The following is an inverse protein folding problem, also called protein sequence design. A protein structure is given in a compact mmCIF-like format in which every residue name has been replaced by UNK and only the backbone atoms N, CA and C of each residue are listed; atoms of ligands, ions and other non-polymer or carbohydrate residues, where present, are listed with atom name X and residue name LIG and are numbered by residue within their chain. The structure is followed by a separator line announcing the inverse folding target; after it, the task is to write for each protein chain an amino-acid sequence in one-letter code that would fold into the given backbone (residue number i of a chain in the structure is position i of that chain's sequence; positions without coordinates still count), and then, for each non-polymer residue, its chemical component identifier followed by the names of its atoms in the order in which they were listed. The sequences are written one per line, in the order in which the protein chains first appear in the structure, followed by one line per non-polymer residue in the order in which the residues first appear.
data_IF_815981902142
#
_entry.id   IF_815981902142
#
_cell.length_a   1.000
_cell.length_b   1.000
_cell.length_c   1.000
_cell.angle_alpha   90.00
_cell.angle_beta   90.00
_cell.angle_gamma   90.00
#
_symmetry.space_group_name_H-M   'P 1'
#
loop_
_entity.id
_entity.type
_entity.pdbx_description
1 polymer ?
#
# COMPACT_ATOMS: atom_id res chain seq x y z
N UNK A 1 -7.33 -3.09 -30.17
CA UNK A 1 -6.84 -2.84 -28.58
C UNK A 1 -7.14 -4.16 -28.07
N UNK A 2 -6.27 -4.79 -27.43
CA UNK A 2 -6.35 -5.60 -26.54
C UNK A 2 -7.17 -4.97 -25.36
N UNK A 3 -8.26 -5.37 -25.05
CA UNK A 3 -9.17 -5.07 -23.77
C UNK A 3 -8.21 -5.55 -22.88
N UNK A 4 -8.31 -4.61 -21.53
CA UNK A 4 -7.91 -5.00 -20.16
C UNK A 4 -8.92 -5.02 -19.40
N UNK A 5 -8.80 -6.39 -18.52
CA UNK A 5 -9.94 -7.05 -18.03
C UNK A 5 -9.32 -6.50 -16.71
N UNK A 6 -10.18 -6.15 -15.74
CA UNK A 6 -10.53 -5.66 -14.21
C UNK A 6 -10.52 -6.18 -13.18
N UNK A 7 -10.03 -6.83 -11.94
CA UNK A 7 -10.38 -7.76 -11.23
C UNK A 7 -10.49 -6.99 -9.62
N UNK A 8 -10.81 -7.22 -8.26
CA UNK A 8 -11.03 -6.40 -6.85
C UNK A 8 -10.50 -7.84 -6.40
N UNK A 9 -8.67 -7.58 -6.26
CA UNK A 9 -8.77 -9.15 -5.10
C UNK A 9 -8.63 -8.53 -3.79
N UNK A 10 -9.88 -9.29 -3.20
CA UNK A 10 -9.81 -9.12 -1.56
C UNK A 10 -9.39 -10.21 -0.54
N UNK A 11 -8.88 -9.09 0.50
CA UNK A 11 -7.64 -10.31 1.32
C UNK A 11 -8.20 -10.34 2.96
N UNK A 12 -8.97 -11.02 2.76
CA UNK A 12 -9.29 -11.49 4.14
C UNK A 12 -8.58 -12.29 5.68
N UNK A 13 -8.07 -11.18 6.04
CA UNK A 13 -7.11 -12.17 7.34
C UNK A 13 -7.87 -12.80 8.14
N UNK A 14 -7.44 -13.84 8.45
CA UNK A 14 -8.37 -15.20 9.14
C UNK A 14 -7.36 -14.66 10.78
N UNK A 15 -6.48 -13.56 10.94
CA UNK A 15 -5.87 -13.37 12.34
C UNK A 15 -5.45 -12.15 12.42
N UNK A 16 -4.89 -11.27 13.29
CA UNK A 16 -4.21 -9.80 13.58
C UNK A 16 -2.49 -9.98 12.27
N UNK A 17 -2.52 -9.50 11.75
CA UNK A 17 -1.04 -9.52 10.44
C UNK A 17 -0.07 -9.15 11.16
N UNK A 18 0.95 -9.32 11.28
CA UNK A 18 2.27 -8.72 11.03
C UNK A 18 3.06 -8.23 10.30
N UNK A 19 2.55 -6.87 9.85
CA UNK A 19 2.75 -6.02 8.89
C UNK A 19 4.10 -5.01 9.18
N UNK A 20 5.71 -5.59 8.69
CA UNK A 20 6.60 -4.72 9.23
C UNK A 20 7.11 -3.51 8.62
N UNK A 21 7.40 -2.88 9.74
CA UNK A 21 7.74 -1.06 8.96
C UNK A 21 8.76 -0.77 8.84
N UNK A 22 9.58 0.36 8.61
CA UNK A 22 10.98 0.50 7.85
C UNK A 22 11.80 0.36 9.30
N UNK A 23 11.29 -0.27 10.00
CA UNK A 23 12.09 -0.08 11.40
C UNK A 23 12.96 -1.08 11.47
N UNK A 24 13.96 -0.72 12.67
CA UNK A 24 15.02 -1.76 13.32
C UNK A 24 14.89 -3.02 13.38
N UNK A 25 13.95 -4.02 12.61
CA UNK A 25 14.42 -5.33 13.10
C UNK A 25 15.44 -5.75 12.36
N UNK A 26 16.60 -6.18 13.10
CA UNK A 26 17.50 -6.76 13.24
C UNK A 26 17.14 -7.91 13.52
N UNK A 27 17.05 -9.23 12.96
CA UNK A 27 16.55 -10.67 13.20
C UNK A 27 17.83 -11.41 14.80
N UNK A 28 18.78 -10.32 14.22
CA UNK A 28 20.52 -11.07 15.33
C UNK A 28 19.95 -10.13 16.71
N UNK A 29 18.94 -9.04 16.57
CA UNK A 29 18.91 -8.07 17.51
C UNK A 29 18.12 -9.24 18.49
N UNK A 30 18.80 -8.85 20.07
CA UNK A 30 18.19 -9.83 20.84
C UNK A 30 17.63 -8.66 22.32
N UNK A 31 17.16 -9.54 23.60
CA UNK A 31 16.42 -8.97 24.64
C UNK A 31 14.71 -8.02 24.18
N UNK A 32 15.05 -7.38 25.33
CA UNK A 32 13.52 -6.46 25.62
C UNK A 32 13.45 -5.67 24.52
N UNK A 33 14.56 -4.96 24.26
CA UNK A 33 14.31 -3.59 22.63
C UNK A 33 14.63 -4.47 21.43
N UNK A 34 14.30 -5.65 21.60
CA UNK A 34 14.15 -6.32 20.48
C UNK A 34 12.31 -6.35 19.56
N UNK A 35 11.97 -5.10 19.31
CA UNK A 35 10.74 -4.88 18.97
C UNK A 35 10.65 -4.53 17.26
N UNK A 36 9.45 -5.54 17.00
CA UNK A 36 8.91 -5.28 15.70
C UNK A 36 7.88 -4.59 15.48
N UNK A 37 7.93 -3.55 15.13
CA UNK A 37 6.67 -2.38 14.87
C UNK A 37 6.19 -2.91 13.81
N UNK A 38 4.79 -3.17 13.89
CA UNK A 38 3.82 -3.26 12.69
C UNK A 38 3.54 -1.69 12.03
N UNK A 39 3.11 -1.99 10.78
CA UNK A 39 2.78 -0.67 10.18
C UNK A 39 1.46 -0.92 9.80
N UNK A 40 0.71 0.00 10.26
CA UNK A 40 -0.85 0.47 10.78
C UNK A 40 -1.74 -0.31 9.24
N UNK A 41 -0.83 -0.79 8.07
CA UNK A 41 -1.68 -1.05 6.55
C UNK A 41 -0.49 -1.86 5.79
N UNK A 42 -1.20 -2.76 4.88
CA UNK A 42 -0.72 -3.68 3.85
C UNK A 42 0.41 -2.83 2.93
N UNK A 43 1.59 -3.20 2.68
CA UNK A 43 2.92 -2.31 1.53
C UNK A 43 2.09 -2.93 0.67
N UNK A 44 1.89 -1.89 -0.68
CA UNK A 44 1.99 -2.50 -2.32
C UNK A 44 2.94 -3.60 -2.43
N UNK A 45 4.27 -3.68 -2.02
CA UNK A 45 5.34 -4.19 -2.26
C UNK A 45 4.99 -5.86 -1.52
N UNK A 46 4.22 -5.74 -0.75
CA UNK A 46 3.44 -7.18 0.09
C UNK A 46 2.33 -7.66 -0.74
N UNK A 47 1.76 -6.69 -1.07
CA UNK A 47 0.45 -7.48 -2.14
C UNK A 47 1.16 -7.99 -3.02
N UNK A 48 1.90 -7.33 -4.22
CA UNK A 48 2.72 -7.83 -5.21
C UNK A 48 3.44 -8.88 -5.19
N UNK A 49 4.19 -9.06 -4.55
CA UNK A 49 4.86 -10.44 -3.75
C UNK A 49 3.96 -11.84 -3.54
N UNK A 50 2.93 -11.64 -2.77
CA UNK A 50 1.90 -12.40 -2.18
C UNK A 50 1.34 -12.96 -3.68
N UNK A 51 0.38 -12.10 -4.81
CA UNK A 51 0.41 -12.32 -5.68
C UNK A 51 1.02 -13.17 -6.91
N UNK A 52 2.34 -12.44 -6.74
CA UNK A 52 3.31 -13.11 -8.01
C UNK A 52 3.62 -14.61 -7.27
N UNK A 53 3.61 -14.79 -6.16
CA UNK A 53 3.94 -15.95 -5.47
C UNK A 53 2.94 -17.07 -6.14
N UNK A 54 1.59 -16.71 -5.53
CA UNK A 54 0.53 -17.59 -5.60
C UNK A 54 0.33 -17.75 -6.88
N UNK A 55 0.59 -17.17 -8.13
CA UNK A 55 0.45 -17.65 -9.46
C UNK A 55 1.36 -18.66 -9.90
N UNK A 56 2.71 -18.07 -9.27
CA UNK A 56 3.65 -18.81 -10.03
C UNK A 56 3.94 -20.09 -9.10
N UNK A 57 3.11 -20.47 -8.46
CA UNK A 57 2.80 -21.42 -6.98
C UNK A 57 4.52 -21.99 -6.64
N UNK A 58 5.58 -21.22 -6.41
CA UNK A 58 6.64 -20.80 -6.35
C UNK A 58 7.07 -19.91 -6.01
N UNK A 59 8.05 -19.48 -4.78
CA UNK A 59 8.92 -18.01 -4.30
C UNK A 59 9.64 -17.64 -5.56
N UNK A 60 9.98 -16.11 -5.23
CA UNK A 60 10.51 -15.09 -6.31
C UNK A 60 12.02 -16.14 -6.38
N UNK A 61 12.80 -16.38 -7.24
CA UNK A 61 14.07 -17.10 -7.03
C UNK A 61 14.86 -15.70 -6.62
N UNK A 62 16.29 -16.00 -5.97
CA UNK A 62 16.91 -14.81 -5.61
C UNK A 62 17.99 -14.62 -6.47
N UNK A 63 18.02 -12.56 -6.36
CA UNK A 63 18.75 -12.09 -7.61
C UNK A 63 19.69 -11.76 -6.87
N UNK A 64 20.92 -11.28 -7.37
CA UNK A 64 21.76 -11.10 -6.79
C UNK A 64 22.31 -9.45 -6.39
N UNK A 65 20.93 -8.66 -6.95
CA UNK A 65 20.61 -7.22 -6.28
C UNK A 65 19.20 -6.32 -6.20
N UNK A 66 19.40 -5.44 -6.01
CA UNK A 66 18.16 -4.24 -5.80
C UNK A 66 17.42 -4.19 -7.19
N UNK A 67 18.53 -3.35 -8.03
CA UNK A 67 18.12 -4.03 -9.58
C UNK A 67 17.26 -4.74 -10.13
N UNK A 68 18.18 -6.21 -10.08
CA UNK A 68 17.95 -7.53 -10.79
C UNK A 68 16.66 -7.55 -10.18
N UNK A 69 16.32 -7.30 -8.90
CA UNK A 69 15.07 -7.64 -8.13
C UNK A 69 13.81 -6.56 -9.03
N UNK A 70 14.06 -5.60 -9.37
CA UNK A 70 13.35 -4.87 -10.26
C UNK A 70 12.98 -5.28 -11.40
N UNK A 71 13.85 -5.81 -12.25
CA UNK A 71 13.82 -6.16 -13.41
C UNK A 71 13.32 -7.47 -13.72
N UNK A 72 13.31 -7.99 -12.76
CA UNK A 72 12.99 -9.66 -12.56
C UNK A 72 11.23 -9.27 -12.39
N UNK A 73 10.85 -8.49 -11.01
CA UNK A 73 9.33 -8.72 -11.06
C UNK A 73 8.81 -7.72 -11.78
N UNK A 74 9.36 -6.78 -13.04
CA UNK A 74 8.83 -6.33 -14.00
C UNK A 74 8.04 -7.49 -15.27
N UNK A 75 9.55 -8.53 -15.32
CA UNK A 75 9.65 -9.60 -16.01
C UNK A 75 8.23 -10.33 -15.96
N UNK A 76 8.23 -10.86 -14.62
CA UNK A 76 6.89 -11.64 -14.07
C UNK A 76 5.40 -11.17 -13.89
N UNK A 77 5.62 -9.76 -13.89
CA UNK A 77 3.99 -9.24 -13.57
C UNK A 77 3.84 -9.19 -15.32
N UNK A 78 4.81 -8.82 -16.72
CA UNK A 78 4.20 -9.11 -18.02
C UNK A 78 4.21 -10.57 -18.33
N UNK A 79 4.95 -11.61 -17.80
CA UNK A 79 4.81 -13.27 -17.81
C UNK A 79 3.17 -13.17 -17.51
N UNK A 80 2.37 -12.71 -16.57
CA UNK A 80 1.78 -12.97 -15.64
C UNK A 80 0.43 -12.27 -16.50
N UNK A 81 0.74 -11.48 -17.21
CA UNK A 81 -0.20 -10.68 -17.62
C UNK A 81 -0.89 -9.40 -16.48
N UNK A 82 -0.17 -9.42 -15.88
CA UNK A 82 -0.55 -8.28 -14.66
C UNK A 82 0.21 -7.01 -15.45
N UNK A 83 -0.63 -5.82 -15.45
CA UNK A 83 -0.47 -4.51 -16.36
C UNK A 83 0.10 -3.61 -14.82
N UNK A 84 -1.08 -3.62 -14.22
CA UNK A 84 -1.05 -3.02 -12.91
C UNK A 84 -1.64 -3.10 -11.58
N UNK A 85 -1.52 -2.89 -10.52
CA UNK A 85 -2.49 -3.96 -9.06
C UNK A 85 -2.38 -1.77 -8.47
N UNK A 86 -3.55 -1.61 -8.00
CA UNK A 86 -3.90 -0.59 -7.49
C UNK A 86 -4.56 -0.76 -5.91
N UNK A 87 -4.25 0.45 -4.90
CA UNK A 87 -4.74 0.02 -3.78
C UNK A 87 -3.50 -0.19 -2.42
N UNK A 88 -3.23 -0.47 -1.33
CA UNK A 88 -4.76 -1.30 -0.91
C UNK A 88 -5.64 -0.33 -0.45
N UNK A 89 -6.62 -0.83 0.04
CA UNK A 89 -7.58 -0.05 0.22
C UNK A 89 -8.67 -1.04 1.52
N UNK A 90 -9.26 -0.45 2.52
CA UNK A 90 -9.99 -1.48 3.44
C UNK A 90 -11.81 -1.60 2.61
N UNK A 91 -12.13 -2.46 3.03
CA UNK A 91 -13.79 -2.71 2.61
C UNK A 91 -14.45 -3.23 3.45
N UNK A 92 -15.77 -2.77 3.54
CA UNK A 92 -17.13 -3.59 4.40
C UNK A 92 -17.88 -3.82 3.58
N UNK A 93 -18.46 -4.72 3.09
CA UNK A 93 -19.13 -5.33 2.02
C UNK A 93 -18.52 -4.81 0.74
N UNK A 94 -19.26 -3.34 0.26
CA UNK A 94 -18.76 -2.95 -1.07
C UNK A 94 -18.25 -1.65 -0.50
N UNK A 95 -18.34 -1.06 0.13
CA UNK A 95 -18.04 0.09 1.13
C UNK A 95 -17.14 0.30 1.02
N UNK A 96 -15.73 1.02 0.12
CA UNK A 96 -14.69 1.20 -0.17
C UNK A 96 -13.92 2.22 1.69
N UNK A 97 -12.83 1.71 2.14
CA UNK A 97 -12.52 2.79 3.30
C UNK A 97 -11.10 3.49 3.00
N UNK A 98 -10.74 4.42 3.02
CA UNK A 98 -9.66 4.81 2.38
C UNK A 98 -8.90 5.36 3.58
N UNK A 99 -7.68 5.24 3.58
CA UNK A 99 -6.69 6.18 5.17
C UNK A 99 -7.10 7.52 4.73
N UNK A 100 -6.62 7.85 6.11
CA UNK A 100 -6.48 9.61 6.47
C UNK A 100 -5.73 9.59 7.39
N UNK A 101 -4.61 10.62 7.32
CA UNK A 101 -3.86 11.05 8.65
C UNK A 101 -4.13 12.44 8.80
N UNK A 102 -4.47 12.35 10.04
CA UNK A 102 -4.57 13.91 10.73
C UNK A 102 -3.74 13.96 11.91
N UNK A 103 -2.79 15.01 12.21
CA UNK A 103 -2.12 15.07 13.54
C UNK A 103 -1.55 13.96 14.22
N UNK A 104 -0.92 13.43 13.10
CA UNK A 104 0.08 11.94 13.14
C UNK A 104 -0.83 10.74 13.34
N UNK A 105 -2.10 10.93 13.46
CA UNK A 105 -3.39 9.67 13.39
C UNK A 105 -3.17 9.33 11.96
N UNK A 106 -3.68 7.89 12.01
CA UNK A 106 -4.21 7.67 11.02
C UNK A 106 -5.51 6.36 10.90
N UNK A 107 -6.08 6.91 10.69
CA UNK A 107 -7.69 6.09 10.30
C UNK A 107 -8.49 6.02 8.88
N UNK A 108 -9.48 5.12 8.68
CA UNK A 108 -10.00 5.08 7.37
C UNK A 108 -11.34 5.28 7.93
N UNK A 109 -11.87 5.39 6.71
CA UNK A 109 -13.16 6.54 6.26
C UNK A 109 -13.65 6.26 5.06
N UNK A 110 -14.96 5.96 4.59
CA UNK A 110 -15.70 5.90 3.85
C UNK A 110 -15.47 6.37 2.71
N UNK A 111 -15.47 6.88 1.57
CA UNK A 111 -14.61 7.58 0.54
C UNK A 111 -15.46 8.15 0.12
N UNK A 112 -17.32 7.97 0.50
CA UNK A 112 -17.96 8.73 -0.33
C UNK A 112 -18.21 10.42 0.60
N UNK A 113 -18.40 9.52 2.18
CA UNK A 113 -18.03 10.77 2.95
C UNK A 113 -16.93 11.42 2.85
N UNK A 114 -15.52 10.90 2.59
CA UNK A 114 -14.54 11.83 2.62
C UNK A 114 -14.75 12.57 1.36
N UNK A 115 -15.54 12.63 0.29
CA UNK A 115 -15.63 13.28 -1.04
C UNK A 115 -16.57 14.24 -0.76
N UNK A 116 -18.06 13.39 0.09
CA UNK A 116 -18.65 15.01 0.29
C UNK A 116 -18.50 15.67 1.36
N UNK A 117 -17.88 14.99 2.45
CA UNK A 117 -17.03 16.60 3.07
C UNK A 117 -16.01 17.06 2.58
N UNK A 118 -14.72 16.66 1.88
CA UNK A 118 -14.07 17.56 1.21
C UNK A 118 -14.76 18.70 0.28
N UNK A 119 -15.73 17.89 -0.88
CA UNK A 119 -16.17 19.11 -2.08
C UNK A 119 -17.51 19.88 -0.88
N UNK A 120 -17.61 19.94 0.02
CA UNK A 120 -18.59 20.93 0.92
C UNK A 120 -17.27 22.03 1.88
N UNK A 121 -16.40 21.33 1.83
CA UNK A 121 -15.31 22.47 2.47
C UNK A 121 -14.15 22.71 1.60
N UNK A 122 -14.49 22.57 0.25
CA UNK A 122 -13.15 23.10 -1.44
C UNK A 122 -12.77 24.06 -0.41
N UNK A 123 -14.00 25.49 -0.60
CA UNK A 123 -13.82 26.60 -0.70
C UNK A 123 -12.91 27.31 0.50
N UNK A 124 -13.02 26.35 1.36
CA UNK A 124 -11.84 26.90 3.52
C UNK A 124 -10.73 26.15 2.78
N UNK A 125 -11.11 25.06 2.36
CA UNK A 125 -9.34 24.44 1.90
C UNK A 125 -8.89 25.03 1.18
N UNK A 126 -9.40 25.28 0.41
CA UNK A 126 -8.22 26.64 -0.86
C UNK A 126 -8.07 27.96 -0.15
N UNK A 127 -8.64 28.21 0.63
CA UNK A 127 -8.05 29.50 1.39
C UNK A 127 -7.21 28.89 2.68
N UNK A 128 -6.75 27.97 2.94
CA UNK A 128 -5.77 27.53 3.88
C UNK A 128 -6.68 26.96 5.29
N UNK A 129 -8.01 26.92 5.21
CA UNK A 129 -8.80 26.39 6.57
C UNK A 129 -8.63 24.69 6.60
N UNK A 130 -7.86 24.32 6.60
CA UNK A 130 -7.46 22.52 6.80
C UNK A 130 -7.84 21.94 8.65
N UNK A 131 -7.88 22.96 9.01
CA UNK A 131 -8.74 22.37 11.18
C UNK A 131 -9.52 21.90 10.84
N UNK A 132 -10.31 23.04 10.90
CA UNK A 132 -11.71 22.69 10.24
C UNK A 132 -12.28 21.85 9.66
N UNK A 133 -11.88 21.01 8.63
CA UNK A 133 -12.06 19.91 8.07
C UNK A 133 -11.69 18.82 8.57
N UNK A 134 -10.24 18.95 8.77
CA UNK A 134 -9.80 17.50 9.73
C UNK A 134 -10.60 17.26 10.84
N UNK A 135 -10.76 18.22 11.84
CA UNK A 135 -11.83 18.08 13.26
C UNK A 135 -12.81 17.62 12.70
N UNK A 136 -14.05 17.74 11.34
CA UNK A 136 -14.73 16.80 11.01
C UNK A 136 -14.97 15.77 11.05
N UNK A 137 -13.47 15.34 10.12
CA UNK A 137 -13.20 14.00 9.92
C UNK A 137 -13.29 13.09 11.06
N UNK A 138 -12.69 13.36 12.04
CA UNK A 138 -12.19 13.25 13.20
C UNK A 138 -13.24 12.68 13.98
N UNK A 139 -14.28 13.31 13.61
CA UNK A 139 -16.01 13.41 14.40
C UNK A 139 -16.55 12.07 13.48
N UNK A 140 -16.49 11.97 12.44
CA UNK A 140 -16.70 10.86 12.08
C UNK A 140 -17.25 9.65 12.90
N UNK A 141 -18.41 8.96 13.42
CA UNK A 141 -18.29 7.76 14.00
C UNK A 141 -17.93 6.39 12.88
N UNK A 142 -18.02 6.14 11.96
CA UNK A 142 -18.09 5.75 10.79
C UNK A 142 -16.66 5.49 10.43
N UNK A 143 -15.74 5.32 11.24
CA UNK A 143 -14.38 5.16 10.78
C UNK A 143 -13.73 3.75 11.56
N UNK A 144 -12.82 2.81 10.97
CA UNK A 144 -12.19 2.18 10.58
C UNK A 144 -10.92 2.76 11.74
N UNK A 145 -10.21 2.07 12.37
CA UNK A 145 -9.17 2.34 13.07
C UNK A 145 -7.98 1.07 13.29
N UNK A 146 -7.11 1.24 12.73
CA UNK A 146 -6.29 -0.02 12.94
C UNK A 146 -5.78 -0.22 14.57
N UNK A 147 -6.15 -1.14 14.79
CA UNK A 147 -5.53 -1.68 16.38
C UNK A 147 -4.06 -2.38 16.03
N UNK A 148 -3.44 -1.89 17.20
CA UNK A 148 -1.95 -2.62 17.77
C UNK A 148 -2.21 -3.50 18.85
N UNK A 149 -1.99 -4.61 18.75
CA UNK A 149 -1.72 -5.78 19.57
C UNK A 149 -0.32 -6.42 19.65
N UNK A 150 -0.06 -5.71 20.88
CA UNK A 150 1.60 -6.21 21.34
C UNK A 150 1.47 -7.66 22.03
N UNK A 151 2.63 -8.70 21.27
CA UNK A 151 3.25 -10.12 21.99
C UNK A 151 4.22 -10.18 22.30
N UNK A 152 4.03 -10.86 23.22
CA UNK A 152 5.72 -11.14 23.99
C UNK A 152 6.16 -12.84 22.81
N UNK A 153 7.14 -12.57 22.13
CA UNK A 153 6.97 -14.18 21.62
C UNK A 153 8.89 -14.89 22.10
N UNK A 154 9.21 -15.76 22.47
CA UNK A 154 10.46 -16.33 23.14
C UNK A 154 10.78 -17.43 21.83
N UNK A 155 12.05 -17.70 21.62
CA UNK A 155 12.55 -18.28 21.11
C UNK A 155 13.29 -19.64 21.81
N UNK A 156 12.46 -20.56 20.85
CA UNK A 156 12.62 -22.21 21.85
C UNK A 156 13.95 -22.93 21.22
N UNK A 157 14.72 -23.47 22.51
CA UNK A 157 15.28 -24.32 21.51
C UNK A 157 15.06 -26.07 21.98
N UNK A 158 15.01 -26.74 21.32
CA UNK A 158 15.37 -28.33 21.25
C UNK A 158 16.65 -28.75 22.37
N UNK A 159 16.46 -29.18 23.62
CA UNK A 159 17.49 -29.68 24.06
C UNK A 159 17.49 -31.24 24.31
N UNK A 160 17.54 -32.51 24.03
CA UNK A 160 17.71 -33.52 25.05
C UNK A 160 16.07 -34.30 24.90
N UNK A 161 14.88 -33.07 23.65
CA UNK A 161 14.14 -34.01 23.51
C UNK A 161 13.20 -33.22 24.69
N UNK A 162 13.26 -31.69 24.85
CA UNK A 162 12.93 -30.44 25.55
C UNK A 162 12.94 -29.67 25.33
N UNK A 163 12.09 -28.99 25.29
CA UNK A 163 11.96 -27.57 24.74
C UNK A 163 12.12 -26.62 25.73
N UNK A 164 13.26 -25.78 25.29
CA UNK A 164 13.88 -24.64 26.88
C UNK A 164 13.19 -23.77 25.74
N UNK A 165 13.46 -22.38 26.99
CA UNK A 165 14.05 -21.15 26.41
C UNK A 165 15.25 -20.53 26.04
N UNK A 166 15.52 -19.98 25.11
CA UNK A 166 16.61 -19.75 24.44
C UNK A 166 17.00 -18.18 25.18
N UNK A 167 18.13 -18.64 26.43
CA UNK A 167 18.64 -17.58 26.75
C UNK A 167 18.63 -16.16 25.88
N UNK A 168 18.06 -15.00 26.63
CA UNK A 168 18.55 -13.95 25.75
C UNK A 168 17.28 -13.74 24.84
N UNK A 169 16.64 -14.28 24.28
CA UNK A 169 15.54 -14.52 23.38
C UNK A 169 14.08 -14.33 23.35
N UNK A 170 14.19 -12.80 23.85
CA UNK A 170 12.79 -12.63 24.32
C UNK A 170 12.25 -11.25 23.49
N UNK A 171 11.29 -11.20 22.38
CA UNK A 171 10.84 -10.16 21.77
C UNK A 171 9.80 -9.91 21.74
N UNK A 172 9.39 -8.31 21.86
CA UNK A 172 8.27 -8.03 21.36
C UNK A 172 7.68 -7.88 20.16
N UNK A 173 6.56 -8.36 19.51
CA UNK A 173 6.24 -8.55 18.33
C UNK A 173 4.78 -7.83 18.44
N UNK A 174 4.31 -6.39 17.69
CA UNK A 174 3.13 -5.76 17.35
C UNK A 174 2.62 -6.56 16.04
N UNK A 175 0.98 -6.90 16.33
CA UNK A 175 -0.09 -7.38 15.20
C UNK A 175 -0.98 -5.94 15.29
N UNK A 176 -1.38 -5.65 13.49
CA UNK A 176 -2.69 -5.22 13.44
C UNK A 176 -3.59 -5.93 13.09
N UNK A 177 -5.32 -5.07 13.71
CA UNK A 177 -5.78 -6.08 13.36
C UNK A 177 -6.93 -4.36 12.71
N UNK A 178 -7.44 -4.14 11.71
CA UNK A 178 -8.73 -3.54 11.18
C UNK A 178 -10.01 -4.08 11.33
N UNK A 179 -10.79 -3.12 11.66
CA UNK A 179 -12.37 -3.22 11.86
C UNK A 179 -12.93 -3.31 10.48
N UNK A 180 -12.70 -4.61 9.46
CA UNK A 180 -12.93 -4.34 8.46
C UNK A 180 -13.51 -5.89 7.57
N UNK A 181 -14.52 -6.04 6.37
CA UNK A 181 -14.54 -7.06 6.10
C UNK A 181 -12.86 -7.62 5.50
N UNK A 182 -12.35 -7.03 4.70
CA UNK A 182 -11.32 -7.07 3.87
C UNK A 182 -9.87 -6.26 3.63
N UNK A 183 -9.05 -6.30 3.25
CA UNK A 183 -8.31 -5.09 2.30
C UNK A 183 -8.33 -5.69 1.01
N UNK A 184 -8.40 -4.62 0.12
CA UNK A 184 -9.16 -4.93 -1.40
C UNK A 184 -7.97 -4.35 -2.13
N UNK A 185 -7.36 -4.96 -3.52
CA UNK A 185 -6.87 -4.33 -4.20
C UNK A 185 -7.42 -4.76 -5.38
N UNK A 186 -7.23 -3.66 -6.53
CA UNK A 186 -7.65 -3.66 -7.88
C UNK A 186 -6.67 -4.35 -9.06
N UNK A 187 -6.33 -5.17 -10.11
CA UNK A 187 -5.79 -5.58 -11.08
C UNK A 187 -6.31 -5.65 -12.35
N UNK A 188 -5.47 -5.11 -12.95
CA UNK A 188 -6.10 -4.93 -14.21
C UNK A 188 -4.96 -5.87 -15.17
N UNK A 189 -5.28 -6.40 -16.06
CA UNK A 189 -4.85 -7.72 -16.42
C UNK A 189 -5.32 -7.87 -18.17
N UNK A 190 -4.28 -8.22 -18.80
CA UNK A 190 -4.57 -9.01 -20.45
C UNK A 190 -5.74 -9.57 -20.18
N UNK A 191 -6.96 -9.28 -20.91
CA UNK A 191 -7.78 -10.20 -21.26
C UNK A 191 -7.23 -11.35 -22.22
N UNK A 192 -6.28 -11.65 -22.55
CA UNK A 192 -6.07 -13.66 -23.24
C UNK A 192 -5.32 -13.98 -22.25
N UNK A 193 -4.67 -13.57 -21.06
CA UNK A 193 -3.67 -14.27 -20.31
C UNK A 193 -4.34 -14.71 -18.77
N UNK A 194 -4.83 -13.86 -18.24
CA UNK A 194 -5.42 -14.04 -16.96
C UNK A 194 -6.39 -14.53 -16.72
N UNK A 195 -7.50 -14.46 -17.03
CA UNK A 195 -8.71 -14.51 -16.29
C UNK A 195 -9.13 -16.58 -15.95
N UNK A 196 -8.35 -17.37 -16.17
CA UNK A 196 -7.68 -18.58 -15.79
C UNK A 196 -6.56 -18.53 -14.52
N UNK A 197 -5.32 -17.41 -14.33
CA UNK A 197 -4.71 -17.49 -13.47
C UNK A 197 -5.61 -16.79 -12.26
N UNK A 198 -6.09 -15.92 -12.51
CA UNK A 198 -6.45 -14.66 -11.05
C UNK A 198 -7.66 -15.85 -10.91
N UNK A 199 -8.96 -16.26 -11.61
CA UNK A 199 -9.63 -16.91 -11.04
C UNK A 199 -9.22 -18.42 -9.79
N UNK A 200 -8.48 -18.36 -9.88
CA UNK A 200 -7.25 -19.56 -9.47
C UNK A 200 -6.91 -19.03 -7.91
N UNK A 201 -6.88 -18.13 -7.81
CA UNK A 201 -6.84 -17.49 -6.28
C UNK A 201 -7.92 -17.49 -5.54
N UNK A 202 -9.12 -17.51 -5.80
CA UNK A 202 -10.59 -17.61 -5.04
C UNK A 202 -10.24 -18.84 -4.46
N UNK A 203 -10.49 -18.74 -2.99
CA UNK A 203 -10.38 -19.74 -1.93
C UNK A 203 -9.42 -19.62 -1.74
N UNK A 204 -8.63 -19.48 -2.16
CA UNK A 204 -6.96 -19.56 -1.67
C UNK A 204 -6.39 -19.19 -0.16
N UNK A 205 -5.89 -19.56 0.72
CA UNK A 205 -5.06 -19.65 1.75
C UNK A 205 -3.75 -19.24 1.87
N UNK A 206 -3.12 -18.12 2.44
CA UNK A 206 -1.86 -17.64 1.93
C UNK A 206 -1.41 -17.12 3.50
N UNK A 207 0.24 -17.16 3.37
CA UNK A 207 0.87 -16.21 4.03
C UNK A 207 0.97 -14.35 3.68
N UNK A 208 0.69 -13.52 4.61
CA UNK A 208 0.52 -12.60 4.19
C UNK A 208 1.40 -11.93 5.75
N UNK A 209 2.74 -11.14 5.29
CA UNK A 209 3.14 -10.38 6.30
C UNK A 209 4.14 -11.20 6.88
N UNK A 210 4.58 -10.95 7.56
CA UNK A 210 5.48 -11.58 8.52
C UNK A 210 4.82 -12.80 9.63
N UNK A 211 5.59 -13.68 10.26
CA UNK A 211 5.01 -14.86 10.76
C UNK A 211 3.88 -15.57 10.46
N UNK A 212 4.03 -15.53 8.97
CA UNK A 212 3.33 -17.02 8.18
C UNK A 212 1.76 -16.57 8.96
N UNK A 213 1.35 -15.08 8.92
CA UNK A 213 -0.09 -14.77 9.33
C UNK A 213 -1.14 -15.53 8.19
N UNK A 214 -2.09 -15.72 8.21
CA UNK A 214 -2.84 -16.48 7.15
C UNK A 214 -3.84 -15.51 6.70
N UNK A 215 -4.12 -15.62 5.49
CA UNK A 215 -5.35 -14.48 4.45
C UNK A 215 -5.89 -14.92 3.73
N UNK A 216 -7.12 -15.26 3.92
CA UNK A 216 -8.48 -16.03 2.58
C UNK A 216 -7.98 -14.90 0.99
N UNK A 217 -8.45 -15.24 0.07
CA UNK A 217 -8.03 -14.52 -0.84
C UNK A 217 -9.37 -14.46 -1.90
N UNK A 218 -10.00 -13.64 -2.33
CA UNK A 218 -11.84 -13.90 -2.83
C UNK A 218 -11.21 -13.16 -4.34
N UNK A 219 -11.56 -13.01 -5.41
CA UNK A 219 -11.49 -12.31 -6.65
C UNK A 219 -12.74 -12.03 -7.59
N UNK A 220 -13.13 -11.03 -7.76
CA UNK A 220 -14.28 -10.62 -8.51
C UNK A 220 -13.92 -10.01 -9.64
N UNK A 221 -14.46 -10.06 -10.80
CA UNK A 221 -14.57 -9.25 -11.82
C UNK A 221 -15.38 -7.61 -11.51
N UNK A 222 -14.76 -7.20 -12.21
CA UNK A 222 -15.34 -5.50 -12.18
C UNK A 222 -16.28 -5.13 -13.69
N UNK A 223 -15.56 -5.98 -14.70
CA UNK A 223 -16.64 -5.24 -15.84
C UNK A 223 -17.95 -6.35 -15.79
N UNK A 224 -18.40 -6.21 -14.54
CA UNK A 224 -19.77 -7.15 -14.23
C UNK A 224 -20.33 -6.30 -13.78
N UNK A 225 -20.35 -4.77 -13.03
CA UNK A 225 -20.80 -4.12 -11.81
C UNK A 225 -20.82 -4.67 -10.39
N UNK A 226 -19.73 -5.65 -10.33
CA UNK A 226 -19.71 -6.25 -9.02
C UNK A 226 -19.04 -5.46 -8.21
N UNK A 227 -17.90 -4.42 -8.63
CA UNK A 227 -17.55 -3.23 -7.55
C UNK A 227 -17.19 -2.09 -8.27
N UNK A 228 -17.23 -1.44 -7.63
CA UNK A 228 -16.89 0.41 -8.10
C UNK A 228 -15.05 0.46 -8.14
N UNK A 229 -14.66 0.79 -9.08
CA UNK A 229 -13.01 1.02 -9.13
C UNK A 229 -12.37 2.05 -8.44
N UNK A 230 -12.09 1.78 -7.48
CA UNK A 230 -11.84 2.88 -6.33
C UNK A 230 -10.35 3.72 -6.24
N UNK A 231 -9.44 3.19 -6.93
CA UNK A 231 -7.91 3.07 -7.13
C UNK A 231 -7.73 3.34 -8.60
N UNK A 232 -8.72 2.22 -9.71
CA UNK A 232 -8.05 2.37 -10.85
C UNK A 232 -8.38 3.39 -12.07
N UNK A 233 -9.73 4.72 -11.16
CA UNK A 233 -9.84 5.40 -11.88
C UNK A 233 -9.17 6.73 -12.46
N UNK A 234 -8.93 6.72 -13.71
CA UNK A 234 -8.17 7.92 -14.29
C UNK A 234 -8.45 9.14 -14.33
N UNK A 235 -7.92 10.00 -14.44
CA UNK A 235 -8.01 11.34 -13.74
C UNK A 235 -6.60 12.51 -13.89
N UNK A 236 -7.34 13.85 -14.56
CA UNK A 236 -6.10 14.72 -14.64
C UNK A 236 -6.10 15.80 -13.86
N UNK A 237 -5.27 16.38 -13.04
CA UNK A 237 -5.13 17.52 -12.50
C UNK A 237 -6.30 16.88 -11.04
N UNK A 238 -6.78 18.00 -10.05
CA UNK A 238 -7.61 17.33 -9.39
C UNK A 238 -7.06 17.04 -7.98
N UNK A 239 -8.39 16.90 -7.10
CA UNK A 239 -7.76 16.22 -5.27
C UNK A 239 -8.08 14.89 -5.18
N UNK A 240 -7.35 14.26 -4.41
CA UNK A 240 -7.65 12.81 -4.22
C UNK A 240 -6.40 12.72 -2.86
N UNK A 241 -6.97 11.33 -2.32
CA UNK A 241 -6.41 11.02 -1.27
C UNK A 241 -5.43 9.77 -1.46
N UNK A 242 -4.30 9.70 -1.10
CA UNK A 242 -3.04 8.45 -1.28
C UNK A 242 -3.78 7.35 -0.61
N UNK A 243 -4.03 6.20 -1.26
CA UNK A 243 -4.13 5.12 -0.74
C UNK A 243 -2.74 4.14 -0.41
N UNK A 244 -1.83 4.51 -1.11
CA UNK A 244 -0.29 3.96 -0.62
C UNK A 244 0.38 4.85 -0.59
N UNK A 245 1.36 4.83 -0.07
CA UNK A 245 2.38 5.57 0.05
C UNK A 245 3.08 5.90 -1.40
N UNK A 246 3.45 7.55 -1.82
CA UNK A 246 4.06 7.81 -3.28
C UNK A 246 5.39 8.28 -2.74
N UNK A 247 6.28 7.02 -3.24
CA UNK A 247 7.90 7.16 -3.08
C UNK A 247 8.59 8.54 -4.05
N UNK A 248 9.37 8.90 -3.49
CA UNK A 248 9.89 10.21 -3.99
C UNK A 248 11.19 9.63 -4.03
N UNK A 249 11.72 9.64 -5.89
CA UNK A 249 13.27 9.36 -6.34
C UNK A 249 13.51 10.65 -7.16
N UNK A 250 15.14 10.85 -7.59
CA UNK A 250 14.99 11.37 -8.74
C UNK A 250 14.65 11.36 -10.04
N UNK A 251 13.70 12.61 -10.66
CA UNK A 251 13.86 13.58 -10.13
C UNK A 251 12.96 14.32 -9.83
N UNK A 252 11.90 13.80 -8.68
CA UNK A 252 11.09 14.00 -8.24
C UNK A 252 12.09 14.81 -6.15
N UNK A 253 10.84 15.93 -6.33
CA UNK A 253 12.31 16.61 -4.97
C UNK A 253 10.93 17.51 -4.16
N UNK A 254 11.08 17.72 -3.06
CA UNK A 254 10.34 17.83 -2.40
C UNK A 254 10.37 19.63 -2.05
N UNK A 255 9.76 20.33 -2.35
CA UNK A 255 10.01 22.29 -2.18
C UNK A 255 8.70 22.39 -1.20
N UNK A 256 9.57 23.61 -0.22
CA UNK A 256 8.57 24.36 0.85
C UNK A 256 8.47 25.49 0.62
N UNK A 257 7.46 26.17 0.32
CA UNK A 257 7.36 27.70 0.05
C UNK A 257 6.15 28.27 0.76
N UNK A 258 6.31 29.23 1.53
CA UNK A 258 4.88 29.86 2.00
C UNK A 258 3.85 29.07 2.97
N UNK A 259 4.90 28.22 3.42
CA UNK A 259 4.06 26.95 4.37
C UNK A 259 3.68 25.84 3.51
N UNK A 260 3.28 26.05 2.09
CA UNK A 260 3.00 24.27 1.28
C UNK A 260 3.92 23.83 1.06
N UNK A 261 3.67 22.52 0.95
CA UNK A 261 4.29 21.46 0.24
C UNK A 261 4.20 21.18 -1.13
N UNK A 262 5.06 21.09 -2.08
CA UNK A 262 5.20 20.79 -3.32
C UNK A 262 6.20 19.66 -3.62
N UNK A 263 5.70 18.85 -4.41
CA UNK A 263 6.38 17.58 -5.11
C UNK A 263 6.62 18.41 -6.59
N UNK A 264 7.91 18.39 -7.16
CA UNK A 264 8.50 19.10 -8.43
C UNK A 264 9.06 17.66 -9.21
N UNK A 265 9.18 17.62 -10.59
CA UNK A 265 9.82 17.07 -11.55
C UNK A 265 10.45 18.12 -12.19
N UNK A 266 11.61 18.30 -11.96
CA UNK A 266 12.86 19.48 -12.77
C UNK A 266 11.82 20.37 -11.54
N UNK A 267 11.69 21.33 -12.58
CA UNK A 267 11.02 22.95 -12.43
C UNK A 267 9.48 22.93 -12.13
N UNK A 268 8.43 21.83 -12.88
CA UNK A 268 7.42 21.45 -12.86
C UNK A 268 6.64 21.01 -11.79
N UNK A 269 5.58 21.99 -11.45
CA UNK A 269 4.88 21.28 -10.33
C UNK A 269 4.23 19.73 -10.58
N UNK A 270 4.17 18.93 -9.69
CA UNK A 270 4.14 17.61 -10.32
C UNK A 270 2.96 17.15 -9.15
N UNK A 271 2.54 17.67 -7.75
CA UNK A 271 1.51 18.14 -7.09
C UNK A 271 1.78 18.47 -5.61
N UNK A 272 0.82 19.19 -5.43
CA UNK A 272 0.74 19.58 -3.89
C UNK A 272 0.50 18.67 -2.76
N UNK A 273 1.08 19.23 -1.33
CA UNK A 273 0.27 18.19 -0.51
C UNK A 273 -0.27 19.35 0.18
N UNK A 274 -1.85 18.88 0.34
CA UNK A 274 -3.24 19.64 0.83
C UNK A 274 -2.85 19.01 2.80
N UNK A 275 -2.72 18.08 2.75
CA UNK A 275 -2.74 17.40 4.19
C UNK A 275 -2.10 16.09 4.21
N UNK A 276 -1.45 15.74 5.21
CA UNK A 276 -0.60 14.50 5.65
C UNK A 276 0.66 14.73 6.12
N UNK A 277 1.77 13.76 5.50
CA UNK A 277 3.01 13.38 5.87
C UNK A 277 4.00 13.19 4.82
N UNK A 278 5.00 14.15 5.10
CA UNK A 278 6.11 13.63 4.38
C UNK A 278 7.25 12.57 5.40
N UNK A 279 7.77 11.28 4.58
CA UNK A 279 8.10 10.91 6.08
C UNK A 279 9.25 9.77 4.99
N UNK A 280 9.66 8.80 5.81
CA UNK A 280 10.67 7.35 5.20
C UNK A 280 9.76 6.77 4.72
N UNK A 281 9.62 5.79 3.79
CA UNK A 281 8.87 4.72 3.38
C UNK A 281 10.46 3.51 3.14
N UNK A 282 10.16 2.40 3.64
CA UNK A 282 10.62 0.78 3.18
C UNK A 282 9.97 0.04 2.06
N UNK A 283 10.59 -0.36 1.04
CA UNK A 283 9.84 -1.19 0.18
C UNK A 283 9.61 -2.73 0.94
N UNK A 284 9.98 -3.13 1.83
CA UNK A 284 9.80 -4.14 2.68
C UNK A 284 10.85 -4.97 2.64
N UNK A 285 10.32 -6.53 2.77
CA UNK A 285 12.37 -7.51 3.19
C UNK A 285 11.62 -8.36 1.83
N UNK A 286 13.02 -8.86 1.44
CA UNK A 286 13.31 -9.77 0.38
C UNK A 286 13.36 -11.50 0.85
N UNK A 287 12.60 -12.19 1.02
CA UNK A 287 12.37 -13.20 1.54
C UNK A 287 13.64 -14.43 0.68
N UNK A 288 13.85 -13.66 -0.55
CA UNK A 288 14.75 -14.96 -1.51
C UNK A 288 16.16 -14.09 -1.44
N UNK A 289 15.84 -12.52 -1.01
CA UNK A 289 17.36 -11.88 -0.97
C UNK A 289 18.02 -11.89 0.62
N UNK A 290 16.95 -12.38 1.52
CA UNK A 290 17.19 -12.10 3.09
C UNK A 290 17.75 -11.03 3.20
N UNK A 291 17.02 -9.82 2.42
CA UNK A 291 17.74 -8.22 2.87
C UNK A 291 16.69 -7.29 3.11
N UNK A 292 16.84 -6.23 3.72
CA UNK A 292 16.02 -5.49 3.29
C UNK A 292 15.69 -4.56 2.28
N UNK A 293 14.87 -4.18 1.54
CA UNK A 293 14.57 -3.51 0.34
C UNK A 293 14.65 -1.81 0.77
N UNK A 294 15.46 -1.12 -0.35
CA UNK A 294 15.54 0.20 -0.15
C UNK A 294 14.80 1.16 0.92
N UNK A 295 15.07 2.32 1.38
CA UNK A 295 14.13 3.41 1.88
C UNK A 295 14.33 4.89 1.52
N UNK A 296 13.28 5.16 0.91
CA UNK A 296 12.78 6.55 0.56
C UNK A 296 12.28 7.36 0.94
N UNK A 297 12.42 8.86 0.80
CA UNK A 297 11.51 9.72 1.23
C UNK A 297 9.99 9.55 0.33
N UNK A 298 9.01 9.42 0.96
CA UNK A 298 7.49 9.54 0.59
C UNK A 298 6.78 10.30 0.96
N UNK A 299 5.51 10.24 0.54
CA UNK A 299 4.41 11.18 0.71
C UNK A 299 3.78 9.81 0.91
N UNK A 300 3.06 9.72 2.39
CA UNK A 300 2.55 8.89 3.33
C UNK A 300 1.19 7.91 2.99
N UNK A 301 0.90 7.20 2.70
CA UNK A 301 -0.65 7.14 2.86
C UNK A 301 -1.87 7.77 3.85
N UNK A 302 -2.13 8.30 3.38
CA UNK A 302 -3.86 8.80 4.00
C UNK A 302 -3.88 10.57 3.80
N UNK A 303 -2.77 10.87 3.01
CA UNK A 303 -2.25 12.26 2.57
C UNK A 303 -3.02 12.27 1.21
N UNK A 304 -3.78 14.10 1.68
CA UNK A 304 -4.67 14.48 0.47
C UNK A 304 -3.31 15.72 0.08
N UNK A 305 -3.79 15.02 -1.53
CA UNK A 305 -2.94 15.79 -2.72
C UNK A 305 -3.95 16.51 -3.60
N UNK A 306 -3.10 17.58 -4.31
CA UNK A 306 -3.70 18.03 -5.63
C UNK A 306 -2.79 17.95 -6.75
N UNK A 307 -3.53 17.11 -8.17
CA UNK A 307 -2.00 16.82 -8.97
C UNK A 307 -2.30 18.34 -9.40
N UNK A 308 -1.10 18.94 -9.63
CA UNK A 308 -1.02 20.44 -10.94
C UNK A 308 -1.79 20.26 -12.03
N UNK A 309 -1.90 21.01 -12.64
CA UNK A 309 -2.60 20.79 -14.08
C UNK A 309 -0.81 20.19 -15.17
N UNK A 310 -2.10 20.03 -15.95
CA UNK A 310 -1.15 19.07 -16.98
C UNK A 310 -0.71 17.53 -16.60
N UNK A 311 -1.09 17.34 -15.21
CA UNK A 311 -0.07 16.18 -14.26
C UNK A 311 -1.40 15.07 -14.64
N UNK A 312 -1.36 13.80 -15.12
CA UNK A 312 -1.95 12.73 -14.92
C UNK A 312 -2.02 11.55 -14.29
N UNK A 313 -3.06 11.27 -13.49
CA UNK A 313 -2.80 9.85 -12.80
C UNK A 313 -3.53 8.41 -14.06
N UNK A 314 -2.55 7.67 -14.04
CA UNK A 314 -3.32 6.65 -14.86
C UNK A 314 -2.79 5.41 -14.39
N UNK A 315 -3.72 4.17 -15.05
CA UNK A 315 -4.17 3.07 -14.66
C UNK A 315 -3.14 2.18 -14.63
N UNK A 316 -1.79 2.85 -15.40
CA UNK A 316 -0.71 1.67 -15.76
C UNK A 316 -0.13 1.86 -14.41
N UNK A 317 0.34 3.36 -14.37
CA UNK A 317 2.19 3.62 -13.77
C UNK A 317 1.71 4.57 -12.88
N UNK A 318 -0.05 4.83 -12.26
CA UNK A 318 -0.13 5.88 -11.53
C UNK A 318 0.50 7.49 -11.67
N UNK A 319 0.62 7.93 -10.59
CA UNK A 319 1.13 9.28 -10.37
C UNK A 319 2.77 9.13 -11.13
N UNK A 320 3.54 8.11 -11.49
CA UNK A 320 4.24 7.92 -12.18
C UNK A 320 4.45 8.26 -13.76
N UNK A 321 3.20 8.45 -14.42
CA UNK A 321 2.84 8.19 -15.75
C UNK A 321 3.85 9.36 -16.43
N UNK A 322 3.98 10.80 -15.36
CA UNK A 322 4.77 11.82 -16.40
C UNK A 322 6.14 11.96 -15.46
N UNK A 323 6.56 11.16 -15.02
CA UNK A 323 7.82 11.30 -14.38
C UNK A 323 9.01 10.30 -15.34
N UNK A 324 10.11 11.05 -15.35
CA UNK A 324 11.13 10.03 -16.21
C UNK A 324 11.74 9.68 -15.30
N UNK A 325 12.01 8.02 -14.72
CA UNK A 325 12.34 7.32 -13.62
C UNK A 325 13.02 6.07 -14.08
N UNK A 326 12.94 5.42 -15.02
CA UNK A 326 13.46 3.89 -15.79
C UNK A 326 12.13 3.08 -14.87
N UNK A 327 13.06 2.45 -15.00
CA UNK A 327 12.34 0.57 -14.17
C UNK A 327 11.93 0.66 -13.00
N UNK A 328 12.90 1.22 -12.02
CA UNK A 328 12.01 1.11 -10.49
C UNK A 328 10.98 2.32 -10.62
N UNK A 329 10.97 3.70 -11.05
CA UNK A 329 9.58 3.94 -10.82
C UNK A 329 8.32 3.79 -11.82
N UNK A 330 8.69 2.86 -12.84
CA UNK A 330 7.56 1.69 -13.33
C UNK A 330 7.35 0.95 -12.78
N UNK A 331 7.99 -0.06 -11.73
CA UNK A 331 7.67 -1.06 -11.12
C UNK A 331 7.21 -0.46 -9.46
N UNK A 332 7.09 0.30 -9.90
CA UNK A 332 6.54 1.17 -8.14
C UNK A 332 4.83 1.90 -8.48
N UNK A 333 5.31 2.35 -9.59
CA UNK A 333 4.04 2.41 -9.93
C UNK A 333 2.89 0.88 -10.22
N UNK A 334 3.54 0.27 -11.10
CA UNK A 334 2.89 -1.06 -11.47
C UNK A 334 1.90 -1.90 -10.23
N UNK A 335 3.26 -1.92 -9.29
CA UNK A 335 2.97 -2.51 -8.14
C UNK A 335 1.80 -1.46 -6.99
N UNK A 336 1.39 -0.37 -7.48
CA UNK A 336 0.35 0.55 -6.74
C UNK A 336 1.15 1.48 -5.35
N UNK A 337 2.73 1.67 -5.46
CA UNK A 337 2.66 2.72 -4.76
C UNK A 337 2.10 3.98 -5.74
N UNK A 338 2.10 4.71 -4.66
CA UNK A 338 1.58 6.36 -5.22
C UNK A 338 0.03 6.20 -5.76
N UNK A 339 -0.58 4.56 -5.05
CA UNK A 339 -2.17 4.62 -5.45
C UNK A 339 -3.11 5.82 -4.82
N UNK A 340 -4.06 6.61 -5.76
CA UNK A 340 -4.78 7.77 -5.41
C UNK A 340 -6.68 7.69 -5.51
N UNK A 341 -7.01 7.56 -4.86
CA UNK A 341 -8.94 7.92 -5.48
C UNK A 341 -8.84 8.99 -5.28
N UNK A 342 -9.38 9.94 -6.22
CA UNK A 342 -10.27 11.03 -6.95
C UNK A 342 -11.02 11.01 -5.51
N UNK A 343 -11.31 12.65 -4.86
CA UNK A 343 -12.08 13.18 -4.35
C UNK A 343 -13.19 13.65 -5.10
N UNK A 344 -12.71 14.32 -6.30
CA UNK A 344 -14.37 15.26 -7.31
C UNK A 344 -13.82 16.11 -7.66
#
# INVERSE_FOLDING_TARGET
MSGVSVYQVRIKPLEPLMLRGPGEFDPSARGVSAAAVSQAFLAPSTVAGLLVSLLLRRPVEPVSDWMCYVDRMLELLNKLGIRWIRGPYLAQGSTPYVPIRAGGDLFFIDLHQLAYHFKRELANIEKGDLEGFMSRLRQIQDRAEPRLQERVGIALTAREGLKAVREGFLYTASYVSVRCDYIAVEIGSDSGAAPGSLARLNGAAAAVGGEGRVARLEVLGVDGGVAELVAGSEFEGGYAVLLSPLVLRSPMRIERKGGRVSVKVGDKCFLELISGTVGLRGLGFSIAERSRKPVYPAILEGSIVKLCEGQRYTRDVGPYANVPGGALLELLGRIGYGSLAALG
#
